data_IF_023047581423
#
_entry.id   IF_023047581423
#
_cell.length_a   1.000
_cell.length_b   1.000
_cell.length_c   1.000
_cell.angle_alpha   90.00
_cell.angle_beta   90.00
_cell.angle_gamma   90.00
#
_symmetry.space_group_name_H-M   'P 1'
#
loop_
_entity.id
_entity.type
_entity.pdbx_description
1 polymer ?
#
# COMPACT_ATOMS: atom_id res chain seq x y z
N UNK A 1 -7.02 14.69 -5.25
CA UNK A 1 -5.65 14.78 -4.33
C UNK A 1 -4.84 13.44 -3.98
N UNK A 2 -3.38 13.12 -4.82
CA UNK A 2 -2.87 11.97 -4.92
C UNK A 2 -1.88 12.33 -3.72
N UNK A 3 -2.20 11.23 -2.24
CA UNK A 3 -1.15 11.35 -0.99
C UNK A 3 -0.31 10.13 -1.75
N UNK A 4 1.37 10.79 -1.31
CA UNK A 4 2.20 9.99 -1.83
C UNK A 4 3.00 9.94 -0.35
N UNK A 5 2.93 8.43 -0.38
CA UNK A 5 3.91 8.39 1.27
C UNK A 5 4.89 7.16 1.02
N UNK A 6 5.59 7.57 0.17
CA UNK A 6 6.52 6.31 -0.53
C UNK A 6 7.86 6.34 -0.64
N UNK A 7 9.04 5.75 -0.74
CA UNK A 7 10.61 5.96 -0.67
C UNK A 7 10.37 6.42 -2.02
N UNK A 8 11.42 7.59 -2.27
CA UNK A 8 11.83 8.36 -3.98
C UNK A 8 12.07 7.60 -4.85
N UNK A 9 12.91 6.13 -4.32
CA UNK A 9 13.72 5.55 -4.85
C UNK A 9 12.48 4.52 -6.26
N UNK A 10 11.25 4.32 -5.57
CA UNK A 10 9.93 3.97 -6.30
C UNK A 10 9.23 4.46 -6.67
N UNK A 11 9.32 5.93 -6.92
CA UNK A 11 7.92 6.91 -7.18
C UNK A 11 7.56 6.47 -8.66
N UNK A 12 8.62 6.05 -9.54
CA UNK A 12 8.43 6.26 -10.80
C UNK A 12 9.17 4.61 -11.60
N UNK A 13 9.21 3.60 -10.53
CA UNK A 13 8.88 2.54 -10.92
C UNK A 13 7.60 1.80 -10.66
N UNK A 14 7.71 0.66 -12.07
CA UNK A 14 6.53 -0.02 -12.14
C UNK A 14 6.87 -1.43 -11.09
N UNK A 15 5.24 -1.65 -10.43
CA UNK A 15 5.48 -2.76 -9.14
C UNK A 15 6.01 -4.01 -10.01
N UNK A 16 7.24 -4.85 -9.29
CA UNK A 16 7.26 -6.39 -9.46
C UNK A 16 6.06 -6.79 -9.06
N UNK A 17 5.22 -6.86 -8.52
CA UNK A 17 4.35 -7.90 -8.39
C UNK A 17 3.05 -6.99 -7.35
N UNK A 18 1.66 -7.41 -7.44
CA UNK A 18 0.42 -7.14 -7.51
C UNK A 18 -0.53 -8.00 -6.79
N UNK A 19 -0.65 -7.67 -5.58
CA UNK A 19 -1.59 -8.56 -5.14
C UNK A 19 -3.33 -7.62 -4.69
N UNK A 20 -4.42 -7.60 -5.18
CA UNK A 20 -5.72 -7.46 -5.31
C UNK A 20 -6.24 -7.50 -3.86
N UNK A 21 -6.47 -6.65 -2.95
CA UNK A 21 -6.73 -6.98 -1.96
C UNK A 21 -8.25 -6.76 -1.23
N UNK A 22 -9.23 -5.72 -2.24
CA UNK A 22 -10.40 -5.51 -2.57
C UNK A 22 -10.75 -5.83 -3.91
N UNK A 23 -11.86 -6.95 -3.74
CA UNK A 23 -12.37 -7.00 -5.41
C UNK A 23 -13.36 -6.47 -5.99
N UNK A 24 -14.54 -5.73 -4.80
CA UNK A 24 -15.48 -5.08 -5.12
C UNK A 24 -15.53 -3.60 -4.61
N UNK A 25 -16.12 -2.36 -5.20
CA UNK A 25 -15.70 -1.55 -4.56
C UNK A 25 -16.32 -1.61 -2.87
N UNK A 26 -15.88 -0.65 -1.95
CA UNK A 26 -16.25 -0.58 -0.49
C UNK A 26 -16.53 0.65 -0.19
N UNK A 27 -17.70 1.33 0.10
CA UNK A 27 -17.72 2.39 0.69
C UNK A 27 -18.27 1.95 2.43
N UNK A 28 -17.04 2.82 3.06
CA UNK A 28 -16.89 3.13 4.14
C UNK A 28 -17.04 4.66 4.85
N UNK A 29 -18.49 4.91 5.21
CA UNK A 29 -18.58 6.22 5.68
C UNK A 29 -18.55 7.12 4.23
N UNK A 30 -18.15 8.31 4.39
CA UNK A 30 -17.75 9.61 3.51
C UNK A 30 -16.97 8.85 2.31
N UNK A 31 -16.58 7.65 1.90
CA UNK A 31 -14.97 7.20 1.44
C UNK A 31 -15.87 5.58 0.80
N UNK A 32 -16.00 6.02 -1.14
CA UNK A 32 -15.76 4.92 -2.04
C UNK A 32 -14.40 4.66 -2.26
N UNK A 33 -14.06 3.60 -1.68
CA UNK A 33 -12.94 3.15 -2.09
C UNK A 33 -12.92 2.07 -3.26
N UNK A 34 -12.28 2.41 -4.39
CA UNK A 34 -12.61 1.18 -5.98
C UNK A 34 -11.79 -0.16 -5.60
N UNK A 35 -10.63 0.24 -4.74
CA UNK A 35 -9.67 -0.63 -5.17
C UNK A 35 -8.39 -0.70 -3.67
N UNK A 36 -7.93 -1.92 -3.57
CA UNK A 36 -7.00 -1.87 -2.76
C UNK A 36 -6.27 -2.92 -2.98
N UNK A 37 -4.79 -2.57 -3.26
CA UNK A 37 -3.56 -3.19 -3.80
C UNK A 37 -2.41 -3.24 -2.45
N UNK A 38 -2.08 -3.98 -2.65
CA UNK A 38 -0.35 -4.27 -2.02
C UNK A 38 0.31 -4.47 -3.71
N UNK A 39 1.62 -3.44 -3.85
CA UNK A 39 2.35 -4.05 -4.61
C UNK A 39 3.74 -3.67 -4.34
N UNK A 40 4.62 -4.78 -5.01
CA UNK A 40 6.09 -5.08 -4.52
C UNK A 40 7.07 -3.95 -5.43
N UNK A 41 8.16 -3.85 -4.74
CA UNK A 41 9.42 -3.37 -5.30
C UNK A 41 10.45 -3.81 -5.13
N UNK A 42 10.83 -4.55 -5.52
CA UNK A 42 12.37 -5.08 -5.68
C UNK A 42 13.64 -3.81 -5.56
N UNK A 43 14.47 -3.53 -4.82
CA UNK A 43 15.10 -2.43 -4.66
C UNK A 43 16.53 -2.68 -4.44
N UNK A 44 17.31 -2.35 -4.26
CA UNK A 44 18.67 -2.19 -3.57
C UNK A 44 18.91 -0.96 -2.97
N UNK A 45 19.25 -1.71 -1.71
CA UNK A 45 19.56 -0.80 -0.57
C UNK A 45 20.64 -0.89 -0.27
N UNK A 46 21.53 -0.28 -0.02
CA UNK A 46 23.05 0.10 0.84
C UNK A 46 24.09 -1.53 0.34
N UNK A 47 23.80 -1.93 -0.91
CA UNK A 47 24.12 -3.08 -1.69
C UNK A 47 23.97 -3.83 -1.41
N UNK A 48 22.64 -4.22 -0.67
CA UNK A 48 21.88 -5.92 -0.29
C UNK A 48 19.95 -5.53 -1.20
N UNK A 49 19.97 -7.01 -1.79
CA UNK A 49 18.70 -6.95 -2.05
C UNK A 49 17.83 -6.64 -0.81
N UNK A 50 16.75 -5.69 -1.21
CA UNK A 50 15.77 -5.54 -0.38
C UNK A 50 14.53 -5.16 -0.82
N UNK A 51 13.45 -5.02 -0.41
CA UNK A 51 11.81 -4.94 -0.85
C UNK A 51 11.54 -3.46 -0.15
N UNK A 52 10.55 -3.12 -0.72
CA UNK A 52 9.59 -1.91 -0.42
C UNK A 52 8.18 -2.54 -0.65
N UNK A 53 6.85 -2.93 0.23
CA UNK A 53 5.73 -3.15 -0.32
C UNK A 53 4.79 -1.64 0.08
N UNK A 54 4.32 -1.40 -0.92
CA UNK A 54 3.34 -0.27 -0.90
C UNK A 54 1.70 -0.65 -1.05
N UNK A 55 1.10 0.39 -0.09
CA UNK A 55 -0.23 -0.19 -0.02
C UNK A 55 -0.55 1.17 -1.35
N UNK A 56 -1.48 0.52 -2.06
CA UNK A 56 -2.30 1.58 -2.79
C UNK A 56 -3.66 1.63 -2.76
N UNK A 57 -4.08 2.28 -2.87
CA UNK A 57 -5.88 2.58 -2.70
C UNK A 57 -6.46 3.94 -3.29
N UNK A 58 -6.82 3.29 -4.30
CA UNK A 58 -7.73 4.01 -5.17
C UNK A 58 -9.35 4.15 -4.40
N UNK A 59 -9.64 5.84 -4.46
CA UNK A 59 -10.47 5.65 -3.91
C UNK A 59 -11.28 7.66 -4.87
N UNK A 60 -12.52 7.05 -4.85
CA UNK A 60 -13.26 8.14 -5.75
C UNK A 60 -12.48 9.01 -6.74
N UNK A 61 -12.33 10.47 -5.44
CA UNK A 61 -11.32 11.68 -6.10
C UNK A 61 -9.67 11.46 -5.31
N UNK A 62 -9.35 10.62 -4.52
CA UNK A 62 -8.17 10.45 -4.09
C UNK A 62 -7.69 9.47 -4.07
N UNK A 63 -6.29 9.33 -4.64
CA UNK A 63 -5.19 8.38 -3.95
C UNK A 63 -4.67 8.23 -2.98
N UNK A 64 -4.05 7.02 -2.54
CA UNK A 64 -3.07 6.88 -1.84
C UNK A 64 -2.51 6.09 -1.82
N UNK A 65 -1.15 6.22 -1.81
CA UNK A 65 0.50 5.66 -1.67
C UNK A 65 0.77 5.21 -0.52
N UNK A 66 1.15 4.64 -0.41
CA UNK A 66 2.01 4.76 1.77
C UNK A 66 2.39 3.30 1.55
N UNK A 67 3.56 3.18 2.27
CA UNK A 67 5.13 1.88 2.82
C UNK A 67 3.91 1.35 3.61
N UNK A 68 3.35 -0.27 3.51
CA UNK A 68 3.56 -0.91 4.42
C UNK A 68 4.25 -1.68 5.21
N UNK A 69 5.08 -2.32 4.57
CA UNK A 69 6.93 -2.62 4.64
C UNK A 69 7.67 -2.43 4.00
N UNK A 70 9.16 -2.81 4.88
CA UNK A 70 9.86 -2.68 3.85
C UNK A 70 11.22 -3.63 4.71
N UNK A 71 12.45 -4.05 4.04
CA UNK A 71 13.12 -4.58 4.45
C UNK A 71 14.79 -5.49 3.50
N UNK A 72 15.24 -6.35 4.16
CA UNK A 72 16.01 -7.16 3.26
C UNK A 72 15.03 -8.48 2.40
N UNK A 73 15.26 -8.76 1.10
CA UNK A 73 14.83 -9.73 0.13
C UNK A 73 15.17 -10.81 0.86
N UNK A 74 13.57 -11.96 1.01
CA UNK A 74 13.51 -12.91 1.64
C UNK A 74 12.67 -13.77 0.83
N UNK A 75 12.53 -14.85 0.49
CA UNK A 75 11.60 -15.66 -0.36
C UNK A 75 10.51 -15.69 -0.05
N UNK A 76 9.25 -15.43 -0.38
CA UNK A 76 7.81 -15.58 -0.09
C UNK A 76 7.25 -14.39 0.43
N UNK A 77 8.04 -13.46 1.36
CA UNK A 77 8.19 -12.39 1.96
C UNK A 77 6.45 -11.59 1.46
N UNK A 78 6.24 -11.47 0.30
CA UNK A 78 5.36 -10.60 -0.73
C UNK A 78 4.09 -11.31 -0.32
N UNK A 79 3.66 -13.03 -0.23
CA UNK A 79 2.92 -13.86 -0.20
C UNK A 79 2.93 -13.89 1.55
N UNK A 80 3.68 -13.90 1.96
CA UNK A 80 3.59 -14.07 3.53
C UNK A 80 2.94 -12.47 4.08
N UNK A 81 3.26 -11.48 3.55
CA UNK A 81 2.36 -10.28 3.87
C UNK A 81 1.38 -9.94 3.47
N UNK A 82 0.63 -10.83 2.34
CA UNK A 82 -0.93 -10.53 1.93
C UNK A 82 -1.51 -11.56 2.52
N UNK A 83 -0.84 -12.62 3.14
CA UNK A 83 -1.84 -13.73 3.67
C UNK A 83 -2.08 -13.62 5.07
N UNK A 84 -1.03 -12.65 5.66
CA UNK A 84 -1.06 -11.96 6.88
C UNK A 84 -2.07 -10.75 6.99
N UNK A 85 -2.19 -10.00 6.27
CA UNK A 85 -3.24 -9.10 6.42
C UNK A 85 -4.69 -9.73 5.80
N UNK A 86 -4.93 -10.48 5.40
CA UNK A 86 -6.64 -10.81 4.73
C UNK A 86 -6.72 -12.06 5.80
N UNK A 87 -5.94 -12.47 6.36
CA UNK A 87 -6.09 -13.67 6.85
C UNK A 87 -6.19 -13.36 8.88
N UNK A 88 -5.27 -12.09 8.99
CA UNK A 88 -5.48 -12.23 10.19
C UNK A 88 -6.03 -10.37 10.72
N UNK A 89 -4.95 -9.66 10.11
CA UNK A 89 -5.03 -8.00 10.65
C UNK A 89 -6.80 -7.64 9.82
N UNK A 90 -6.87 -8.05 8.84
CA UNK A 90 -8.26 -7.24 8.19
C UNK A 90 -7.92 -6.08 7.28
N UNK A 91 -8.95 -5.76 6.35
CA UNK A 91 -8.16 -4.58 5.06
C UNK A 91 -8.70 -3.27 6.06
N UNK A 92 -9.65 -3.48 6.88
CA UNK A 92 -10.06 -2.00 7.97
C UNK A 92 -8.90 -1.34 8.21
N UNK A 93 -7.82 -2.12 8.47
CA UNK A 93 -6.47 -1.69 9.37
C UNK A 93 -5.57 -0.73 8.37
N UNK A 94 -5.52 -1.42 6.81
CA UNK A 94 -5.12 -0.12 6.00
C UNK A 94 -6.10 0.99 5.49
N UNK A 95 -7.18 0.51 5.69
CA UNK A 95 -8.27 1.81 5.39
C UNK A 95 -7.84 3.07 6.58
N UNK A 96 -7.90 2.64 7.56
CA UNK A 96 -7.88 3.45 8.73
C UNK A 96 -6.64 4.72 8.60
N UNK A 97 -5.22 3.74 8.37
CA UNK A 97 -4.11 4.03 8.18
C UNK A 97 -4.22 4.94 6.84
N UNK A 98 -4.87 4.64 5.79
CA UNK A 98 -4.96 5.79 4.74
C UNK A 98 -5.77 6.88 4.91
N UNK A 99 -6.93 6.98 5.71
CA UNK A 99 -7.57 7.72 6.36
C UNK A 99 -6.89 8.95 7.19
N UNK A 100 -5.95 8.34 7.73
CA UNK A 100 -5.08 9.44 9.30
C UNK A 100 -4.51 9.78 8.08
N UNK A 101 -3.68 9.38 7.25
CA UNK A 101 -2.42 10.02 5.93
C UNK A 101 -3.66 11.10 5.26
N UNK A 102 -5.08 10.84 4.86
CA UNK A 102 -5.22 11.82 3.83
C UNK A 102 -5.71 13.19 5.02
N UNK A 103 -6.33 12.59 6.31
CA UNK A 103 -6.73 13.64 7.04
C UNK A 103 -5.77 14.58 7.33
N UNK A 104 -3.99 14.23 7.72
CA UNK A 104 -2.96 15.07 7.58
C UNK A 104 -2.76 16.03 6.59
N UNK A 105 -3.07 15.48 5.23
CA UNK A 105 -2.49 16.36 4.31
C UNK A 105 -3.86 17.32 4.06
N UNK A 106 -4.93 16.93 4.49
CA UNK A 106 -5.92 18.17 3.99
C UNK A 106 -6.03 19.49 4.66
N UNK A 107 -5.39 18.95 6.00
CA UNK A 107 -5.13 20.18 7.57
C UNK A 107 -3.79 20.73 6.97
N UNK A 108 -2.86 20.47 6.10
CA UNK A 108 -1.94 21.38 5.55
C UNK A 108 -2.18 22.57 4.60
#
# INVERSE_FOLDING_TARGET
MNVIDIPDVIIQKIPDDVATLLQEPLRVHDMLIKKIEFQLYRITRDNKPSYVIVAYLDMNEHTVQMTYDEGLWKEDVFTEVVNFITSQLGISAIILRARILLDAHMNE
#
